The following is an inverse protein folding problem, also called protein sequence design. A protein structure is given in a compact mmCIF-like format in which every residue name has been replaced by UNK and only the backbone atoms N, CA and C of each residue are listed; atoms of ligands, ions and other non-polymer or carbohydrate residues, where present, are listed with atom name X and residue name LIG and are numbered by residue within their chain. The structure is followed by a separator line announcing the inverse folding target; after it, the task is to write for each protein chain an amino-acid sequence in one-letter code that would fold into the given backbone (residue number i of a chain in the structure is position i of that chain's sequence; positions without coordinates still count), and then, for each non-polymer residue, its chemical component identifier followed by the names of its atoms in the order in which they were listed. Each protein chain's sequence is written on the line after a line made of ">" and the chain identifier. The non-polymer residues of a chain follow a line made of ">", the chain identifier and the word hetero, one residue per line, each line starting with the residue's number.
data_IF_047176662608
#
_entry.id   IF_047176662608
#
_cell.length_a   1.000
_cell.length_b   1.000
_cell.length_c   1.000
_cell.angle_alpha   90.00
_cell.angle_beta   90.00
_cell.angle_gamma   90.00
#
_symmetry.space_group_name_H-M   'P 1'
#
loop_
_entity.id
_entity.type
_entity.pdbx_description
1 polymer ?
#
# COMPACT_ATOMS: atom_id res chain seq x y z
N UNK A 1 -13.73 -23.34 -1.72
CA UNK A 1 -13.00 -21.65 -1.69
C UNK A 1 -12.08 -21.82 -1.35
N UNK A 2 -11.16 -21.23 -1.93
CA UNK A 2 -9.63 -21.09 -2.35
C UNK A 2 -9.30 -20.02 -1.28
N UNK A 3 -8.23 -20.53 -0.10
CA UNK A 3 -7.92 -19.87 0.99
C UNK A 3 -6.36 -19.39 -0.03
N UNK A 4 -6.81 -17.81 -0.59
CA UNK A 4 -5.58 -17.07 -0.59
C UNK A 4 -4.91 -16.93 0.57
N UNK A 5 -3.78 -17.55 0.35
CA UNK A 5 -2.85 -17.57 1.63
C UNK A 5 -2.17 -15.77 1.05
N UNK A 6 -2.60 -15.02 1.70
CA UNK A 6 -1.75 -13.69 1.55
C UNK A 6 -0.21 -13.79 1.76
N UNK A 7 0.40 -13.17 1.01
CA UNK A 7 1.96 -13.22 1.18
C UNK A 7 2.13 -12.13 2.56
N UNK A 8 3.09 -11.94 3.46
CA UNK A 8 3.83 -10.99 3.81
C UNK A 8 3.69 -9.69 3.05
N UNK A 9 4.09 -9.23 2.29
CA UNK A 9 4.29 -8.38 0.99
C UNK A 9 3.05 -8.05 0.89
N UNK A 10 1.97 -8.88 0.52
CA UNK A 10 0.30 -8.29 0.63
C UNK A 10 -0.30 -7.73 1.92
N UNK A 11 0.45 -8.48 2.65
CA UNK A 11 0.12 -7.80 4.43
C UNK A 11 0.43 -6.67 4.64
N UNK A 12 1.53 -6.42 4.49
CA UNK A 12 2.67 -5.28 4.02
C UNK A 12 1.95 -4.17 3.26
N UNK A 13 1.68 -4.09 2.41
CA UNK A 13 0.82 -3.25 1.54
C UNK A 13 -0.38 -2.81 1.92
N UNK A 14 -1.37 -3.64 2.18
CA UNK A 14 -2.86 -3.64 3.09
C UNK A 14 -2.39 -2.69 4.35
N UNK A 15 -0.98 -2.87 5.39
CA UNK A 15 -1.02 -1.44 6.58
C UNK A 15 -0.51 -0.61 5.78
N UNK A 16 0.62 -0.31 4.54
CA UNK A 16 0.90 0.98 4.28
C UNK A 16 0.17 1.78 3.42
N UNK A 17 -1.08 1.00 3.14
CA UNK A 17 -2.13 1.77 1.98
C UNK A 17 -3.32 2.56 3.79
N UNK A 18 -3.30 1.51 4.12
CA UNK A 18 -4.33 2.10 5.57
C UNK A 18 -3.64 2.71 6.04
N UNK A 19 -2.70 3.32 6.18
CA UNK A 19 -1.75 4.64 6.77
C UNK A 19 -2.00 5.56 6.06
N UNK A 20 -1.67 5.73 4.90
CA UNK A 20 -2.35 6.63 3.62
C UNK A 20 -3.86 7.49 3.50
N UNK A 21 -4.39 6.15 3.80
CA UNK A 21 -5.95 6.42 3.78
C UNK A 21 -6.03 7.45 4.80
N UNK A 22 -5.82 6.94 6.29
CA UNK A 22 -5.60 7.50 7.80
C UNK A 22 -5.09 8.72 8.07
N UNK A 23 -4.20 9.71 6.89
CA UNK A 23 -3.51 10.29 6.49
C UNK A 23 -1.94 10.41 7.76
N UNK A 24 -2.03 8.98 7.82
CA UNK A 24 -0.81 8.87 8.87
C UNK A 24 0.46 8.64 8.25
N UNK A 25 0.76 8.37 6.91
CA UNK A 25 1.58 8.36 6.21
C UNK A 25 1.48 9.33 4.92
N UNK A 26 2.22 9.62 4.45
CA UNK A 26 2.41 10.24 3.22
C UNK A 26 2.75 9.43 1.58
N UNK A 27 2.05 9.74 0.87
CA UNK A 27 2.47 8.82 -0.54
C UNK A 27 3.98 8.75 -0.97
N UNK A 28 4.76 9.86 -0.44
CA UNK A 28 6.39 9.32 -1.06
C UNK A 28 6.72 8.52 -0.09
N UNK A 29 6.27 8.49 1.37
CA UNK A 29 6.26 7.57 2.35
C UNK A 29 5.94 6.23 1.95
N UNK A 30 4.73 6.12 1.28
CA UNK A 30 4.28 4.92 1.01
C UNK A 30 5.07 4.21 -0.15
N UNK A 31 5.45 5.04 -1.19
CA UNK A 31 5.97 4.68 -2.57
C UNK A 31 7.56 4.14 -2.11
N UNK A 32 8.28 4.71 -0.86
CA UNK A 32 9.53 3.76 -0.77
C UNK A 32 9.14 2.67 0.07
N UNK A 33 8.38 2.74 0.95
CA UNK A 33 7.95 1.55 1.44
C UNK A 33 7.95 0.04 0.97
N UNK A 34 7.11 0.79 -0.20
CA UNK A 34 6.33 -0.28 -1.09
C UNK A 34 6.98 -0.76 -2.43
N UNK A 35 8.52 -0.06 -2.81
CA UNK A 35 9.20 0.35 -3.84
C UNK A 35 8.72 -0.06 -4.87
N UNK A 36 8.17 1.56 -4.95
CA UNK A 36 6.55 1.70 -5.93
C UNK A 36 6.94 3.35 -6.09
N UNK A 37 6.63 4.18 -7.37
CA UNK A 37 6.83 5.03 -7.80
C UNK A 37 5.23 5.86 -7.00
N UNK A 38 5.36 7.10 -6.56
CA UNK A 38 4.11 7.98 -5.90
C UNK A 38 3.11 8.28 -7.06
N UNK A 39 3.44 7.95 -8.29
CA UNK A 39 2.29 7.66 -9.45
C UNK A 39 1.53 6.38 -9.54
N UNK A 40 2.39 5.30 -9.46
CA UNK A 40 2.18 3.85 -8.85
C UNK A 40 1.08 3.52 -7.85
N UNK A 41 1.26 4.53 -6.96
CA UNK A 41 0.76 4.39 -5.19
C UNK A 41 -0.76 5.01 -5.87
N UNK A 42 -0.69 6.30 -6.75
CA UNK A 42 -1.89 7.18 -6.68
C UNK A 42 -2.56 6.47 -7.92
N UNK A 43 -2.33 5.23 -8.61
CA UNK A 43 -2.82 4.93 -9.45
C UNK A 43 -3.60 3.66 -9.00
N UNK A 44 -3.16 2.86 -7.80
CA UNK A 44 -3.60 1.56 -7.42
C UNK A 44 -4.80 1.99 -6.26
N UNK A 45 -4.20 3.10 -6.10
CA UNK A 45 -5.42 3.99 -4.55
C UNK A 45 -5.03 5.44 -5.00
N UNK A 46 -6.26 5.83 -5.45
CA UNK A 46 -7.11 6.98 -6.03
C UNK A 46 -7.85 7.29 -4.66
N UNK A 47 -7.60 8.29 -3.55
CA UNK A 47 -8.00 8.22 -2.50
C UNK A 47 -9.27 8.70 -2.17
#
# INVERSE_FOLDING_TARGET
>A
MGLIAMSERDLQRIEVLSKVIDGRMTLVTAAHVLDLSTRQVRRCWPG
#
